data_IF_151897689659
#
_entry.id   IF_151897689659
#
_cell.length_a   1.000
_cell.length_b   1.000
_cell.length_c   1.000
_cell.angle_alpha   90.00
_cell.angle_beta   90.00
_cell.angle_gamma   90.00
#
_symmetry.space_group_name_H-M   'P 1'
#
loop_
_entity.id
_entity.type
_entity.pdbx_description
1 polymer ?
#
# COMPACT_ATOMS: atom_id res chain seq x y z
N UNK A 1 -1.88 -4.98 -15.15
CA UNK A 1 -3.60 -5.60 -14.65
C UNK A 1 -4.09 -4.32 -13.92
N UNK A 2 -4.80 -3.42 -13.88
CA UNK A 2 -5.34 -2.33 -12.88
C UNK A 2 -6.07 -2.88 -11.47
N UNK A 3 -5.62 -4.72 -11.36
CA UNK A 3 -5.70 -4.76 -9.80
C UNK A 3 -4.51 -4.32 -9.41
N UNK A 4 -3.11 -4.44 -9.86
CA UNK A 4 -1.88 -4.57 -9.10
C UNK A 4 -1.33 -3.47 -8.69
N UNK A 5 -1.91 -2.23 -9.06
CA UNK A 5 -2.06 -0.79 -8.97
C UNK A 5 -2.31 -0.38 -7.28
N UNK A 6 -1.77 0.72 -6.34
CA UNK A 6 -2.35 0.81 -5.27
C UNK A 6 -3.42 2.10 -5.55
N UNK A 7 -5.03 1.43 -4.99
CA UNK A 7 -5.74 2.35 -5.26
C UNK A 7 -5.82 3.77 -4.92
N UNK A 8 -4.79 3.90 -4.26
CA UNK A 8 -4.84 5.64 -3.63
C UNK A 8 -3.63 6.20 -4.90
N UNK A 9 -2.47 6.26 -4.59
CA UNK A 9 -1.29 6.51 -5.25
C UNK A 9 -0.91 6.08 -6.16
N UNK A 10 -0.98 4.94 -7.32
CA UNK A 10 -0.97 4.57 -8.37
C UNK A 10 0.40 3.85 -8.62
N UNK A 11 1.11 3.49 -7.43
CA UNK A 11 2.57 2.65 -7.65
C UNK A 11 2.07 1.08 -7.41
N UNK A 12 2.66 0.39 -7.99
CA UNK A 12 2.32 -1.00 -7.87
C UNK A 12 2.34 -1.93 -6.29
N UNK A 13 1.35 -2.37 -6.23
CA UNK A 13 0.65 -3.15 -5.11
C UNK A 13 2.10 -4.20 -4.50
N UNK A 14 3.00 -3.86 -3.78
CA UNK A 14 3.53 -5.47 -3.38
C UNK A 14 2.79 -6.86 -3.51
N UNK A 15 3.74 -7.51 -4.24
CA UNK A 15 3.45 -9.12 -4.36
C UNK A 15 3.04 -10.02 -2.91
N UNK A 16 3.82 -9.73 -1.75
CA UNK A 16 3.34 -10.27 -0.90
C UNK A 16 3.05 -9.24 0.42
N UNK A 17 2.13 -8.67 0.23
CA UNK A 17 1.11 -7.68 1.10
C UNK A 17 1.24 -7.84 2.80
N UNK A 18 1.58 -7.66 3.78
CA UNK A 18 1.42 -7.95 4.82
C UNK A 18 -0.73 -8.17 5.46
N UNK A 19 -0.66 -9.22 6.21
CA UNK A 19 -2.42 -8.95 6.76
C UNK A 19 -2.62 -7.47 7.29
N UNK A 20 -2.01 -6.63 7.58
CA UNK A 20 -2.03 -5.32 8.21
C UNK A 20 -2.48 -3.96 6.87
N UNK A 21 -1.46 -4.45 6.22
CA UNK A 21 -2.11 -3.70 4.85
C UNK A 21 -2.97 -4.00 3.84
N UNK A 22 -3.33 -5.48 3.93
CA UNK A 22 -4.36 -5.52 3.47
C UNK A 22 -5.93 -5.31 4.01
N UNK A 23 -5.93 -5.10 5.19
CA UNK A 23 -7.22 -4.90 6.09
C UNK A 23 -7.20 -2.91 6.52
N UNK A 24 -6.50 -2.95 6.14
CA UNK A 24 -6.48 -1.25 6.00
C UNK A 24 -6.64 -1.03 4.71
N UNK A 25 -6.60 -1.50 3.65
CA UNK A 25 -6.94 -1.11 2.49
C UNK A 25 -8.29 -1.36 2.49
N UNK A 26 -8.97 -2.50 3.08
CA UNK A 26 -10.27 -2.90 3.16
C UNK A 26 -11.17 -2.15 3.82
N UNK A 27 -10.42 -1.55 4.79
CA UNK A 27 -10.89 -0.04 5.83
C UNK A 27 -11.48 0.71 5.08
N UNK A 28 -10.53 0.95 4.30
CA UNK A 28 -10.68 2.64 3.27
C UNK A 28 -11.59 2.29 2.21
N UNK A 29 -11.61 1.13 1.88
CA UNK A 29 -12.72 0.89 0.53
C UNK A 29 -13.85 1.73 0.87
N UNK A 30 -14.27 0.89 2.33
CA UNK A 30 -15.83 1.44 2.95
C UNK A 30 -15.80 2.79 3.19
N UNK A 31 -14.84 4.05 3.03
CA UNK A 31 -15.04 5.69 3.11
C UNK A 31 -15.06 6.24 1.72
N UNK A 32 -13.99 5.24 1.05
CA UNK A 32 -13.69 5.83 -0.22
C UNK A 32 -14.42 6.18 -0.96
N UNK A 33 -14.85 7.09 -2.34
CA UNK A 33 -15.42 6.85 -3.43
C UNK A 33 -14.67 6.67 -4.66
N UNK A 34 -15.01 6.36 -6.11
CA UNK A 34 -14.59 5.75 -7.03
C UNK A 34 -13.97 7.33 -7.82
N UNK A 35 -12.19 7.05 -8.17
CA UNK A 35 -11.74 8.01 -8.92
C UNK A 35 -11.23 7.34 -10.03
N UNK A 36 -11.31 7.16 -10.79
CA UNK A 36 -10.95 5.91 -12.07
C UNK A 36 -9.96 6.96 -12.82
N UNK A 37 -8.44 6.53 -13.00
CA UNK A 37 -7.46 7.13 -13.40
C UNK A 37 -7.31 6.71 -15.34
N UNK A 38 -6.87 6.90 -15.61
CA UNK A 38 -6.26 6.84 -16.94
C UNK A 38 -5.33 5.28 -17.04
N UNK A 39 -4.20 5.39 -16.27
CA UNK A 39 -3.56 4.37 -15.86
C UNK A 39 -4.18 3.56 -14.43
N UNK A 40 -5.12 3.98 -13.93
CA UNK A 40 -5.64 3.18 -12.99
C UNK A 40 -7.06 3.61 -12.69
N UNK A 41 -7.94 2.51 -13.61
CA UNK A 41 -9.62 2.41 -13.73
C UNK A 41 -10.18 2.14 -12.37
N UNK A 42 -9.33 1.47 -11.69
CA UNK A 42 -9.56 1.32 -10.13
C UNK A 42 -9.38 2.09 -8.79
N UNK A 43 -9.27 3.40 -9.07
CA UNK A 43 -8.42 4.41 -8.76
C UNK A 43 -9.77 4.95 -7.66
N UNK A 44 -9.07 5.36 -6.25
CA UNK A 44 -10.00 5.85 -5.26
C UNK A 44 -9.61 7.01 -4.93
N UNK A 45 -10.65 7.73 -4.20
CA UNK A 45 -10.39 8.86 -3.61
C UNK A 45 -10.83 9.04 -2.05
N UNK A 46 -10.36 9.38 -1.05
CA UNK A 46 -10.67 9.88 0.52
C UNK A 46 -9.88 10.68 0.89
N UNK A 47 -10.06 11.98 1.65
CA UNK A 47 -9.26 12.82 2.26
C UNK A 47 -7.72 11.83 2.91
N UNK A 48 -6.60 13.15 2.26
CA UNK A 48 -5.43 12.56 2.84
C UNK A 48 -5.00 11.55 4.20
N UNK A 49 -5.63 12.43 5.23
CA UNK A 49 -5.34 11.82 6.35
C UNK A 49 -6.36 10.27 6.48
N UNK A 50 -7.03 9.97 5.67
CA UNK A 50 -7.82 8.79 5.80
C UNK A 50 -6.70 7.88 5.41
N UNK A 51 -6.11 7.62 3.84
CA UNK A 51 -5.55 6.75 3.07
C UNK A 51 -3.82 7.01 3.30
N UNK A 52 -3.59 8.45 3.96
CA UNK A 52 -1.51 8.77 4.18
C UNK A 52 -0.89 7.39 5.05
N UNK A 53 -1.23 6.71 6.02
CA UNK A 53 -1.04 5.75 6.48
C UNK A 53 -1.13 4.40 5.61
N UNK A 54 -2.23 3.91 4.80
CA UNK A 54 -2.02 2.90 4.21
C UNK A 54 -1.04 3.00 2.92
N UNK A 55 -0.57 4.68 2.63
CA UNK A 55 0.64 5.04 1.32
C UNK A 55 2.02 4.84 2.09
N UNK A 56 2.16 5.13 3.07
CA UNK A 56 3.00 5.01 3.93
C UNK A 56 3.98 3.45 4.61
N UNK A 57 2.07 2.58 4.84
CA UNK A 57 2.85 0.87 5.36
C UNK A 57 2.77 0.12 3.45
N UNK A 58 2.66 0.81 2.47
CA UNK A 58 2.47 0.22 1.17
C UNK A 58 3.93 0.24 0.84
N UNK A 59 4.23 1.50 0.91
CA UNK A 59 5.59 2.17 0.47
C UNK A 59 7.08 1.24 1.25
N UNK A 60 6.72 1.03 2.80
CA UNK A 60 7.56 0.31 3.78
C UNK A 60 7.68 -1.30 2.63
N UNK A 61 6.28 -2.27 2.64
CA UNK A 61 5.78 -3.46 2.51
C UNK A 61 6.79 -3.40 0.87
N UNK A 62 6.61 -2.57 0.06
CA UNK A 62 7.23 -2.49 -1.73
C UNK A 62 8.55 -2.50 -1.61
N UNK A 63 8.71 -1.03 -0.91
CA UNK A 63 10.60 -0.69 -1.31
C UNK A 63 11.46 -0.95 -0.17
N UNK A 64 11.27 -0.26 1.17
CA UNK A 64 11.92 -0.16 1.90
C UNK A 64 12.45 -1.33 3.24
N UNK A 65 11.42 -2.43 3.38
CA UNK A 65 11.44 -3.56 3.80
C UNK A 65 12.54 -4.64 2.88
N UNK A 66 11.83 -5.02 1.84
CA UNK A 66 12.83 -5.74 0.44
C UNK A 66 14.08 -5.18 0.80
N UNK A 67 14.12 -3.39 0.59
CA UNK A 67 15.95 -3.12 0.18
C UNK A 67 16.37 -2.80 1.19
N UNK A 68 16.34 -2.94 2.74
CA UNK A 68 16.58 -3.67 3.89
C UNK A 68 17.00 -5.01 4.45
N UNK A 69 16.49 -5.52 3.94
CA UNK A 69 16.62 -6.87 3.91
C UNK A 69 17.92 -7.17 3.10
N UNK A 70 18.12 -6.52 1.51
CA UNK A 70 19.04 -6.49 0.58
C UNK A 70 20.25 -6.34 1.62
N UNK A 71 19.97 -5.04 1.90
CA UNK A 71 21.29 -4.41 2.96
C UNK A 71 21.74 -5.45 4.51
N UNK A 72 21.15 -6.83 4.72
CA UNK A 72 21.70 -7.02 6.21
C UNK A 72 20.96 -6.46 7.08
N UNK A 73 19.74 -5.95 7.48
CA UNK A 73 19.19 -4.91 8.37
C UNK A 73 18.54 -6.49 9.08
N UNK A 74 18.44 -6.30 9.97
CA UNK A 74 17.89 -7.46 11.10
C UNK A 74 16.54 -7.48 11.30
N UNK A 75 16.06 -8.69 10.87
CA UNK A 75 14.82 -8.90 10.75
C UNK A 75 13.65 -8.83 11.87
N UNK A 76 14.32 -9.83 12.80
CA UNK A 76 14.23 -9.71 14.18
C UNK A 76 15.47 -9.30 15.39
N UNK A 77 14.21 -8.97 16.12
CA UNK A 77 14.81 -8.00 17.35
C UNK A 77 15.34 -9.16 18.35
N UNK A 78 16.57 -9.07 18.74
CA UNK A 78 16.96 -10.29 19.81
C UNK A 78 16.62 -8.97 21.11
N UNK A 79 15.83 -9.28 22.07
CA UNK A 79 15.30 -8.82 23.54
C UNK A 79 16.47 -9.23 24.74
#
# INVERSE_FOLDING_TARGET
>A
DPSTLCPFCDEPWPENPSDELTALLEKLRLKAWPDPRFGNPGGLKAPISAFINLCQLHRSEAQYIPEGIRRGWPTKIDF
#
